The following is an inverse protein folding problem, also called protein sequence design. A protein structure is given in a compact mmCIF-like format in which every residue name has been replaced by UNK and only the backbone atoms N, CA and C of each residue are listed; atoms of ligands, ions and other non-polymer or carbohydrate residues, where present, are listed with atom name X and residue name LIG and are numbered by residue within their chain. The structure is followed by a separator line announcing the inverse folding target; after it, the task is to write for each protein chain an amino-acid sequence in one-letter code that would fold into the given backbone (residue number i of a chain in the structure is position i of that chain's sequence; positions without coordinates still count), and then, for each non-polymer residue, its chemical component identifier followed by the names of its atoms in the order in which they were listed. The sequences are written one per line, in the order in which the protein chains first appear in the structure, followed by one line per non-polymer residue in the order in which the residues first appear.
data_IF_785274878538
#
_entry.id   IF_785274878538
#
_cell.length_a   1.000
_cell.length_b   1.000
_cell.length_c   1.000
_cell.angle_alpha   90.00
_cell.angle_beta   90.00
_cell.angle_gamma   90.00
#
_symmetry.space_group_name_H-M   'P 1'
#
loop_
_entity.id
_entity.type
_entity.pdbx_description
1 polymer ?
#
# COMPACT_ATOMS: atom_id res chain seq x y z
N UNK A 1 -11.59 10.06 1.66
CA UNK A 1 -10.58 9.86 0.51
C UNK A 1 -9.27 9.59 0.79
N UNK A 2 -8.84 8.23 0.15
CA UNK A 2 -7.39 7.72 0.05
C UNK A 2 -6.92 8.59 -0.95
N UNK A 3 -6.03 9.17 -0.58
CA UNK A 3 -5.15 10.46 -1.03
C UNK A 3 -4.69 10.09 -2.58
N UNK A 4 -5.20 11.35 -3.05
CA UNK A 4 -4.37 11.30 -4.41
C UNK A 4 -2.97 11.22 -4.86
N UNK A 5 -2.96 10.72 -5.59
CA UNK A 5 -0.67 10.51 -5.63
C UNK A 5 -0.51 12.30 -6.05
N UNK A 6 0.53 12.18 -5.48
CA UNK A 6 1.71 13.56 -5.98
C UNK A 6 2.10 13.12 -7.46
N UNK A 7 2.06 14.13 -8.46
CA UNK A 7 3.10 14.10 -9.51
C UNK A 7 4.29 14.23 -9.20
N UNK A 8 5.15 13.29 -9.61
CA UNK A 8 6.57 13.06 -9.50
C UNK A 8 7.50 13.14 -10.56
N UNK A 9 8.63 13.90 -10.75
CA UNK A 9 9.62 14.27 -12.23
C UNK A 9 10.18 13.70 -11.50
N UNK A 10 11.22 12.70 -12.24
CA UNK A 10 12.53 11.62 -11.76
C UNK A 10 12.94 11.76 -12.89
N UNK A 11 14.21 12.14 -12.28
CA UNK A 11 15.68 12.02 -13.10
C UNK A 11 16.38 10.66 -13.53
N UNK A 12 17.25 10.66 -14.26
CA UNK A 12 17.89 9.47 -14.79
C UNK A 12 18.69 8.99 -13.61
N UNK A 13 19.47 10.16 -12.77
CA UNK A 13 20.48 10.05 -11.76
C UNK A 13 20.06 9.22 -10.08
N UNK A 14 18.97 8.73 -9.72
CA UNK A 14 18.43 8.37 -9.04
C UNK A 14 16.86 7.56 -9.31
N UNK A 15 16.38 7.22 -10.29
CA UNK A 15 15.09 6.93 -10.73
C UNK A 15 14.47 5.70 -9.91
N UNK A 16 15.39 5.12 -9.77
CA UNK A 16 15.30 3.85 -8.96
C UNK A 16 14.57 3.64 -7.49
N UNK A 17 15.67 4.83 -6.74
CA UNK A 17 15.44 4.90 -5.28
C UNK A 17 14.22 5.74 -5.32
N UNK A 18 14.31 6.76 -5.92
CA UNK A 18 12.74 7.35 -6.18
C UNK A 18 11.56 6.88 -6.30
N UNK A 19 11.32 5.96 -7.61
CA UNK A 19 10.53 5.34 -7.66
C UNK A 19 10.33 3.94 -6.76
N UNK A 20 11.24 3.44 -5.53
CA UNK A 20 10.69 2.54 -4.70
C UNK A 20 10.27 3.58 -3.69
N UNK A 21 10.75 5.10 -2.90
CA UNK A 21 10.03 5.66 -2.53
C UNK A 21 8.71 5.82 -2.77
N UNK A 22 8.39 5.83 -4.06
CA UNK A 22 6.88 6.48 -4.66
C UNK A 22 5.87 5.29 -4.28
N UNK A 23 6.85 4.17 -4.56
CA UNK A 23 6.14 2.82 -4.30
C UNK A 23 5.16 2.74 -2.82
N UNK A 24 6.49 3.03 -1.62
CA UNK A 24 6.45 2.84 -0.28
C UNK A 24 5.10 4.03 -0.26
N UNK A 25 5.24 5.51 -0.49
CA UNK A 25 3.96 5.96 -0.05
C UNK A 25 2.91 5.79 -0.68
N UNK A 26 2.80 5.21 -1.75
CA UNK A 26 1.31 4.85 -2.39
C UNK A 26 0.66 4.00 -1.47
N UNK A 27 1.93 2.96 -1.07
CA UNK A 27 1.11 1.70 -0.20
C UNK A 27 0.51 2.20 1.03
N UNK A 28 1.37 3.17 1.84
CA UNK A 28 1.14 3.65 2.62
C UNK A 28 -0.33 4.33 2.82
N UNK A 29 -0.74 4.70 1.88
CA UNK A 29 -1.52 5.94 1.76
C UNK A 29 -2.77 5.74 1.47
N UNK A 30 -2.58 4.19 0.33
CA UNK A 30 -3.80 3.84 -0.36
C UNK A 30 -4.41 2.53 0.39
N UNK A 31 -3.78 1.56 1.26
CA UNK A 31 -4.04 0.93 1.98
C UNK A 31 -4.55 1.11 3.28
N UNK A 32 -6.08 0.79 3.40
CA UNK A 32 -6.79 0.83 4.13
C UNK A 32 -6.47 -0.46 5.38
N UNK A 33 -6.76 -0.01 6.89
CA UNK A 33 -6.68 -1.27 7.72
C UNK A 33 -8.12 -0.64 8.74
N UNK A 34 -9.05 -1.99 8.53
CA UNK A 34 -10.37 -2.28 9.20
C UNK A 34 -9.89 -2.06 10.70
N UNK A 35 -11.11 -1.47 11.92
CA UNK A 35 -10.82 -2.04 13.23
C UNK A 35 -10.69 -3.65 13.65
N UNK A 36 -10.81 -4.33 12.48
CA UNK A 36 -10.84 -5.81 12.96
C UNK A 36 -9.43 -6.09 12.03
N UNK A 37 -8.44 -4.83 11.84
CA UNK A 37 -6.88 -5.58 11.70
C UNK A 37 -7.21 -6.37 9.47
N UNK A 38 -8.63 -6.18 9.43
CA UNK A 38 -8.60 -6.46 7.50
C UNK A 38 -8.22 -5.05 6.98
N UNK A 39 -6.90 -5.80 6.11
CA UNK A 39 -6.74 -4.55 4.95
C UNK A 39 -7.79 -4.11 4.06
N UNK A 40 -7.81 -3.28 3.58
CA UNK A 40 -8.29 -2.84 2.67
C UNK A 40 -7.55 -2.56 1.36
N UNK A 41 -7.16 -2.73 0.09
CA UNK A 41 -6.46 -3.30 -1.37
C UNK A 41 -6.97 -2.60 -2.30
N UNK A 42 -6.16 -1.19 -2.85
CA UNK A 42 -6.87 -0.66 -4.40
C UNK A 42 -6.55 -2.08 -5.03
N UNK A 43 -7.15 -2.22 -6.35
CA UNK A 43 -7.21 -2.99 -7.22
C UNK A 43 -5.66 -2.77 -8.39
N UNK A 44 -5.61 -1.55 -8.12
CA UNK A 44 -4.29 -1.28 -8.90
C UNK A 44 -3.10 -1.94 -8.26
N UNK A 45 -2.50 -1.72 -6.81
CA UNK A 45 -1.91 -2.51 -5.93
C UNK A 45 -1.88 -4.26 -6.00
N UNK A 46 -3.46 -4.31 -5.98
CA UNK A 46 -3.32 -5.48 -6.39
C UNK A 46 -3.38 -6.51 -7.54
N UNK A 47 -3.67 -5.72 -8.22
CA UNK A 47 -2.66 -6.68 -9.91
C UNK A 47 -1.75 -6.62 -9.92
N UNK A 48 -0.68 -5.54 -9.78
CA UNK A 48 0.90 -5.27 -9.17
C UNK A 48 1.26 -6.34 -8.44
N UNK A 49 0.75 -6.70 -7.49
CA UNK A 49 1.16 -7.37 -6.60
C UNK A 49 1.69 -8.78 -6.86
N UNK A 50 0.17 -9.01 -7.89
CA UNK A 50 0.16 -10.44 -8.47
C UNK A 50 1.34 -10.93 -9.39
N UNK A 51 2.30 -10.17 -9.88
CA UNK A 51 3.26 -10.63 -10.58
C UNK A 51 4.53 -11.38 -9.75
N UNK A 52 4.33 -10.85 -8.31
CA UNK A 52 5.72 -11.18 -7.55
C UNK A 52 4.80 -12.34 -5.97
N UNK A 53 4.04 -11.96 -5.88
CA UNK A 53 3.18 -12.18 -4.14
C UNK A 53 1.85 -12.59 -4.61
N UNK A 54 1.97 -14.34 -4.14
CA UNK A 54 0.29 -15.38 -3.81
C UNK A 54 -0.50 -14.01 -2.84
N UNK A 55 -1.64 -14.61 -3.28
CA UNK A 55 -3.10 -13.46 -2.90
C UNK A 55 -3.24 -14.30 -1.36
N UNK A 56 -2.51 -15.15 -0.68
CA UNK A 56 -2.37 -15.07 0.51
C UNK A 56 -1.61 -15.32 1.20
N UNK A 57 -0.54 -14.31 0.69
CA UNK A 57 0.60 -13.83 1.49
C UNK A 57 0.53 -11.96 1.45
N UNK A 58 -0.12 -11.67 0.49
CA UNK A 58 -0.58 -10.34 -0.09
C UNK A 58 -0.48 -9.27 1.36
N UNK A 59 -1.29 -10.12 2.31
CA UNK A 59 -0.95 -9.15 3.18
C UNK A 59 -0.37 -8.94 4.26
N UNK A 60 1.00 -10.00 4.78
CA UNK A 60 1.89 -9.88 5.51
C UNK A 60 2.93 -8.89 4.14
N UNK A 61 3.19 -9.25 2.39
CA UNK A 61 3.52 -8.59 2.09
C UNK A 61 3.28 -7.16 2.10
N UNK A 62 1.74 -6.57 2.17
CA UNK A 62 1.70 -4.97 2.48
C UNK A 62 2.23 -4.85 4.08
N UNK A 63 1.72 -5.50 5.14
CA UNK A 63 2.65 -4.94 6.45
C UNK A 63 3.80 -4.58 6.50
N UNK A 64 4.64 -4.81 5.54
CA UNK A 64 5.99 -4.82 5.46
C UNK A 64 6.32 -2.73 5.03
N UNK A 65 5.36 -2.51 4.42
CA UNK A 65 5.23 -1.02 3.92
C UNK A 65 4.36 0.03 5.13
N UNK A 66 3.59 -0.51 5.95
CA UNK A 66 3.17 0.11 6.83
C UNK A 66 3.93 0.52 8.25
N UNK A 67 3.49 1.72 8.31
CA UNK A 67 4.21 2.00 10.31
C UNK A 67 3.79 0.91 10.80
N UNK A 68 4.94 0.59 11.72
CA UNK A 68 5.36 -0.55 13.08
C UNK A 68 4.05 -0.57 13.59
N UNK A 69 3.13 0.59 14.15
CA UNK A 69 2.10 0.14 15.15
C UNK A 69 0.62 -0.58 14.23
N UNK A 70 0.78 -0.04 12.84
CA UNK A 70 -0.31 -0.66 11.98
C UNK A 70 -0.11 -2.07 11.70
N UNK A 71 1.85 -2.40 11.17
CA UNK A 71 2.29 -3.65 10.97
C UNK A 71 1.99 -4.86 11.84
N UNK A 72 2.43 -3.93 13.11
CA UNK A 72 1.76 -5.47 14.12
C UNK A 72 0.79 -5.93 14.55
N UNK A 73 -0.54 -4.59 14.06
CA UNK A 73 -1.75 -5.00 14.51
C UNK A 73 -2.29 -5.99 13.77
N UNK A 74 -1.89 -5.72 12.24
CA UNK A 74 -2.14 -6.51 10.98
C UNK A 74 -0.97 -8.06 11.29
N UNK A 75 -0.53 -8.58 11.65
CA UNK A 75 0.29 -9.26 11.95
C UNK A 75 -0.43 -10.10 12.88
N UNK A 76 -1.05 -9.83 14.40
CA UNK A 76 -1.69 -9.90 15.01
C UNK A 76 -2.86 -10.23 14.33
N UNK A 77 -3.81 -9.68 13.61
CA UNK A 77 -4.98 -10.38 12.98
C UNK A 77 -4.76 -11.41 11.89
N UNK A 78 -3.21 -11.32 11.19
CA UNK A 78 -3.15 -12.79 10.06
C UNK A 78 -3.02 -13.52 11.12
N UNK A 79 -1.70 -13.74 11.87
CA UNK A 79 -1.93 -14.90 13.12
C UNK A 79 -2.98 -15.75 13.45
N UNK A 80 -4.20 -14.40 13.96
CA UNK A 80 -5.40 -15.15 14.61
C UNK A 80 -6.07 -16.06 13.45
N UNK A 81 -6.30 -15.28 12.33
CA UNK A 81 -6.95 -15.46 11.62
C UNK A 81 -6.25 -17.14 11.15
N UNK A 82 -4.83 -17.33 10.76
CA UNK A 82 -4.77 -18.30 9.92
C UNK A 82 -4.45 -19.63 11.05
N UNK A 83 -4.86 -19.39 12.36
CA UNK A 83 -6.07 -20.83 13.46
C UNK A 83 -7.21 -20.74 13.34
N UNK A 84 -7.31 -20.34 12.61
CA UNK A 84 -9.45 -19.81 11.73
C UNK A 84 -9.34 -21.17 11.09
N UNK A 85 -9.89 -22.29 10.91
CA UNK A 85 -10.45 -22.82 9.70
C UNK A 85 -10.80 -22.37 8.44
N UNK A 86 -11.16 -21.44 8.76
CA UNK A 86 -12.25 -20.54 7.41
C UNK A 86 -11.00 -19.59 6.24
N UNK A 87 -10.77 -20.50 5.64
CA UNK A 87 -9.75 -19.67 4.57
C UNK A 87 -10.06 -18.80 3.44
N UNK A 88 -10.65 -17.71 4.57
CA UNK A 88 -11.26 -16.75 4.00
C UNK A 88 -10.29 -15.35 3.45
N UNK A 89 -10.13 -14.45 2.49
CA UNK A 89 -9.03 -14.03 1.95
C UNK A 89 -8.58 -12.62 3.18
N UNK A 90 -7.89 -12.60 3.10
CA UNK A 90 -6.79 -11.68 4.31
C UNK A 90 -7.17 -10.23 3.81
N UNK A 91 -7.72 -10.14 3.38
CA UNK A 91 -7.76 -8.72 2.14
C UNK A 91 -8.97 -8.26 1.62
N UNK A 92 -9.21 -6.93 1.33
CA UNK A 92 -10.80 -6.54 0.83
C UNK A 92 -10.60 -5.76 -0.27
N UNK A 93 -10.37 -6.02 -1.54
CA UNK A 93 -10.19 -5.36 -2.63
C UNK A 93 -11.35 -4.20 -2.78
N UNK A 94 -10.88 -3.09 -3.02
CA UNK A 94 -11.08 -1.89 -3.19
C UNK A 94 -11.29 -1.73 -4.46
N UNK A 95 -12.46 -1.77 -5.48
CA UNK A 95 -12.09 -1.28 -7.09
C UNK A 95 -11.49 0.06 -7.28
N UNK A 96 -10.90 -0.02 -8.53
CA UNK A 96 -10.23 1.26 -9.08
C UNK A 96 -11.42 2.65 -9.71
N UNK A 97 -10.58 3.88 -9.12
CA UNK A 97 -11.29 4.66 -9.11
C UNK A 97 -11.08 6.10 -9.86
N UNK A 98 -11.70 5.93 -11.31
CA UNK A 98 -11.09 7.17 -12.27
C UNK A 98 -10.99 8.65 -11.94
N UNK A 99 -11.84 8.76 -10.84
CA UNK A 99 -11.93 10.17 -10.74
C UNK A 99 -11.01 10.99 -9.63
N UNK A 100 -9.24 10.08 -9.70
CA UNK A 100 -8.09 10.62 -8.65
C UNK A 100 -8.00 12.21 -9.49
N UNK A 101 -7.35 13.23 -8.70
CA UNK A 101 -7.19 14.46 -9.15
C UNK A 101 -5.23 14.53 -8.69
N UNK A 102 -4.73 14.76 -10.01
CA UNK A 102 -3.01 14.70 -9.64
C UNK A 102 -3.13 15.99 -8.79
N UNK A 103 -1.74 15.82 -8.04
CA UNK A 103 -1.88 16.85 -6.72
C UNK A 103 -0.13 17.34 -7.30
N UNK A 104 -0.26 18.36 -7.68
CA UNK A 104 1.15 19.05 -8.09
C UNK A 104 2.22 19.69 -6.73
N UNK A 105 3.25 18.59 -6.40
CA UNK A 105 3.92 19.64 -4.75
C UNK A 105 4.57 20.64 -5.18
N UNK A 106 4.50 21.88 -4.96
CA UNK A 106 5.56 23.08 -4.76
C UNK A 106 7.42 22.27 -4.88
N UNK A 107 7.74 22.50 -5.70
CA UNK A 107 9.55 22.21 -5.73
C UNK A 107 10.45 22.53 -3.80
N UNK A 108 10.56 21.45 -3.78
CA UNK A 108 11.49 21.14 -2.49
C UNK A 108 12.69 22.41 -2.91
N UNK A 109 12.20 23.25 -2.62
CA UNK A 109 13.50 24.65 -2.57
C UNK A 109 14.62 24.07 -1.47
N UNK A 110 15.66 23.43 -1.84
CA UNK A 110 16.66 23.06 -1.18
C UNK A 110 17.20 24.32 -0.35
N UNK A 111 16.91 24.57 0.82
CA UNK A 111 17.81 25.38 1.60
C UNK A 111 19.33 25.30 1.20
N UNK A 112 19.88 25.43 0.89
CA UNK A 112 21.33 25.69 0.89
C UNK A 112 22.03 26.37 2.08
#
# INVERSE_FOLDING_TARGET
MYSSPAVRIYTAKNVREELEEAQRDFIRASVGVTSKGKQLVPKLLHCFAKGFVDDSNLAVWISHYLPSHQAAFVEQFISQRRQSLLGSRNCGIIPFDSRFRYLFLPDKISLQ
#
